data_IF_619699002364
#
_entry.id   IF_619699002364
#
_cell.length_a   1.000
_cell.length_b   1.000
_cell.length_c   1.000
_cell.angle_alpha   90.00
_cell.angle_beta   90.00
_cell.angle_gamma   90.00
#
_symmetry.space_group_name_H-M   'P 1'
#
loop_
_entity.id
_entity.type
_entity.pdbx_description
1 polymer ?
#
# COMPACT_ATOMS: atom_id res chain seq x y z
N UNK A 1 6.09 -13.39 17.26
CA UNK A 1 6.14 -11.92 16.82
C UNK A 1 4.40 -11.91 16.09
N UNK A 2 2.98 -11.88 16.39
CA UNK A 2 1.81 -12.25 15.53
C UNK A 2 1.81 -10.54 14.96
N UNK A 3 1.75 -10.26 13.96
CA UNK A 3 1.09 -9.38 13.14
C UNK A 3 1.83 -8.32 12.70
N UNK A 4 3.23 -8.05 12.94
CA UNK A 4 4.21 -7.46 12.27
C UNK A 4 5.37 -8.14 11.19
N UNK A 5 4.55 -7.86 9.96
CA UNK A 5 5.15 -9.16 9.00
C UNK A 5 5.81 -7.98 7.53
N UNK A 6 4.97 -6.66 7.71
CA UNK A 6 5.37 -5.84 6.37
C UNK A 6 4.99 -4.38 7.11
N UNK A 7 5.79 -3.47 6.80
CA UNK A 7 5.67 -2.33 6.98
C UNK A 7 4.75 -1.33 6.14
N UNK A 8 3.53 -1.03 6.78
CA UNK A 8 2.57 -0.02 6.71
C UNK A 8 3.21 1.24 6.18
N UNK A 9 1.97 2.06 5.50
CA UNK A 9 2.44 3.34 5.35
C UNK A 9 3.55 3.68 4.70
N UNK A 10 4.51 2.92 4.24
CA UNK A 10 6.34 3.42 3.23
C UNK A 10 5.86 4.58 2.60
N UNK A 11 4.70 4.71 1.62
CA UNK A 11 4.46 5.38 0.59
C UNK A 11 3.63 6.59 0.73
N UNK A 12 3.22 6.78 2.33
CA UNK A 12 2.26 7.81 3.26
C UNK A 12 3.03 9.20 2.51
N UNK A 13 2.71 10.15 2.38
CA UNK A 13 2.88 11.37 2.86
C UNK A 13 3.97 11.35 3.81
N UNK A 14 5.20 11.78 4.41
CA UNK A 14 5.86 11.64 5.56
C UNK A 14 6.18 13.19 6.22
N UNK A 15 6.43 14.09 5.08
CA UNK A 15 6.82 15.22 6.40
C UNK A 15 5.35 16.25 6.05
N UNK A 16 4.80 17.08 7.47
CA UNK A 16 3.47 17.72 7.63
C UNK A 16 3.28 18.16 6.44
N UNK A 17 4.10 19.08 5.89
CA UNK A 17 3.56 20.08 4.40
C UNK A 17 3.39 19.04 3.45
N UNK A 18 3.70 17.92 3.05
CA UNK A 18 3.60 16.88 1.82
C UNK A 18 1.84 16.41 2.54
N UNK A 19 1.95 15.97 3.83
CA UNK A 19 0.83 15.36 4.20
C UNK A 19 -0.69 16.27 4.32
N UNK A 20 0.11 17.49 4.65
CA UNK A 20 -1.74 18.48 4.45
C UNK A 20 -1.74 18.82 2.67
N UNK A 21 -0.79 18.64 1.60
CA UNK A 21 -1.23 19.01 0.31
C UNK A 21 -1.35 17.62 -0.35
N UNK A 22 -1.59 16.76 0.49
CA UNK A 22 -2.28 15.47 -0.25
C UNK A 22 -3.26 15.13 0.71
N UNK A 23 -3.98 15.95 1.49
CA UNK A 23 -5.01 15.41 2.28
C UNK A 23 -5.98 16.67 2.72
N UNK A 24 -6.07 17.85 2.45
CA UNK A 24 -6.77 19.01 2.21
C UNK A 24 -7.03 19.55 0.92
N UNK A 25 -8.44 19.95 0.83
CA UNK A 25 -9.17 20.43 -0.24
C UNK A 25 -8.53 22.03 -0.45
N UNK A 26 -7.59 22.41 -1.52
CA UNK A 26 -7.26 23.37 -1.83
C UNK A 26 -8.08 24.41 -1.79
N UNK A 27 -7.60 25.35 -3.07
CA UNK A 27 -8.56 26.46 -3.51
C UNK A 27 -9.41 26.05 -5.03
N UNK A 28 -9.28 24.89 -5.64
CA UNK A 28 -10.05 23.89 -6.22
C UNK A 28 -11.31 24.04 -6.01
N UNK A 29 -11.67 24.14 -4.78
CA UNK A 29 -13.42 24.34 -3.92
C UNK A 29 -12.87 25.17 -2.31
N UNK A 30 -13.13 26.28 -3.11
CA UNK A 30 -13.74 27.94 -1.81
C UNK A 30 -14.22 27.10 -1.10
N UNK A 31 -15.65 26.93 -1.12
CA UNK A 31 -16.70 26.12 0.11
C UNK A 31 -15.80 25.05 0.87
N UNK A 32 -15.02 24.75 0.39
CA UNK A 32 -14.77 23.17 1.23
C UNK A 32 -13.22 23.57 1.56
N UNK A 33 -12.42 24.42 1.67
CA UNK A 33 -10.89 24.61 1.80
C UNK A 33 -10.59 24.13 3.11
N UNK A 34 -9.70 23.57 3.74
CA UNK A 34 -9.05 23.20 4.43
C UNK A 34 -9.95 21.82 5.24
N UNK A 35 -10.88 21.30 4.46
CA UNK A 35 -11.62 20.15 4.59
C UNK A 35 -10.72 18.95 4.13
N UNK A 36 -11.39 17.85 4.14
CA UNK A 36 -10.89 16.40 3.96
C UNK A 36 -11.65 15.36 3.40
N UNK A 37 -11.48 14.81 2.25
CA UNK A 37 -12.59 13.71 2.03
C UNK A 37 -11.73 12.19 3.06
N UNK A 38 -12.76 11.37 3.65
CA UNK A 38 -12.27 10.37 4.59
C UNK A 38 -13.19 9.31 3.96
N UNK A 39 -12.46 8.09 4.29
CA UNK A 39 -12.71 6.80 3.62
C UNK A 39 -12.24 6.11 4.80
N UNK A 40 -13.26 4.95 5.16
CA UNK A 40 -12.75 4.11 5.79
C UNK A 40 -13.37 2.62 5.45
N UNK A 41 -12.79 1.38 6.01
CA UNK A 41 -12.89 -0.05 5.94
C UNK A 41 -13.02 -0.54 7.09
N UNK A 42 -13.88 -2.02 7.35
CA UNK A 42 -13.52 -2.70 8.35
C UNK A 42 -12.95 -4.14 7.15
N UNK A 43 -11.83 -4.87 7.81
CA UNK A 43 -11.44 -5.73 7.02
C UNK A 43 -11.26 -6.57 8.06
N UNK A 44 -12.25 -8.18 7.69
CA UNK A 44 -12.08 -9.10 8.82
C UNK A 44 -10.87 -10.26 7.59
N UNK A 45 -9.85 -10.32 8.60
CA UNK A 45 -8.62 -11.33 8.15
C UNK A 45 -8.62 -12.49 7.92
N UNK A 46 -8.91 -13.72 7.21
CA UNK A 46 -8.60 -14.80 7.12
C UNK A 46 -7.01 -15.20 7.48
N UNK A 47 -6.99 -15.31 9.12
CA UNK A 47 -5.23 -15.72 9.49
C UNK A 47 -5.12 -17.48 8.92
N UNK A 48 -6.07 -17.88 8.82
CA UNK A 48 -5.23 -19.56 8.28
C UNK A 48 -5.31 -19.93 7.24
N UNK A 49 -5.70 -18.99 6.50
CA UNK A 49 -5.21 -19.00 4.81
C UNK A 49 -3.99 -18.28 4.81
N UNK A 50 -3.31 -17.04 5.28
CA UNK A 50 -2.21 -16.48 4.89
C UNK A 50 -1.39 -17.35 5.77
N UNK A 51 -1.41 -17.98 7.15
CA UNK A 51 -0.46 -18.44 7.49
C UNK A 51 0.02 -20.33 6.68
N UNK A 52 -1.33 -20.68 6.08
CA UNK A 52 -0.77 -21.75 4.75
C UNK A 52 -0.18 -21.23 3.76
N UNK A 53 0.19 -19.74 3.59
CA UNK A 53 1.13 -19.74 2.16
C UNK A 53 2.29 -19.78 2.58
N UNK A 54 3.29 -20.01 1.34
CA UNK A 54 4.48 -20.10 1.71
C UNK A 54 5.36 -18.55 1.45
N UNK A 55 6.32 -18.08 2.22
CA UNK A 55 6.66 -16.64 2.23
C UNK A 55 6.71 -15.95 0.96
N UNK A 56 7.18 -16.79 -0.29
CA UNK A 56 7.16 -16.35 -1.54
C UNK A 56 5.74 -15.82 -2.28
N UNK A 57 4.86 -16.57 -1.62
CA UNK A 57 3.40 -16.13 -2.19
C UNK A 57 2.81 -14.89 -1.41
N UNK A 58 2.95 -14.75 -0.32
CA UNK A 58 2.67 -14.07 0.10
C UNK A 58 3.58 -12.36 -0.40
N UNK A 59 4.63 -12.58 -0.28
CA UNK A 59 5.23 -11.47 -0.70
C UNK A 59 4.87 -11.15 -2.18
N UNK A 60 4.61 -12.23 -3.07
CA UNK A 60 3.94 -11.92 -4.14
C UNK A 60 2.72 -11.27 -4.27
N UNK A 61 1.74 -11.48 -3.17
CA UNK A 61 0.34 -10.37 -2.91
C UNK A 61 1.07 -9.62 -2.68
N UNK A 62 1.57 -9.23 -1.64
CA UNK A 62 2.45 -7.58 -1.17
C UNK A 62 2.87 -6.98 -2.42
N UNK A 63 3.66 -7.37 -2.93
CA UNK A 63 4.40 -6.99 -3.67
C UNK A 63 5.70 -6.65 -2.85
N UNK A 64 6.11 -6.97 -1.85
CA UNK A 64 7.73 -6.83 -1.56
C UNK A 64 8.09 -7.57 -0.89
N UNK A 65 9.14 -7.46 -0.41
CA UNK A 65 9.83 -8.66 0.77
C UNK A 65 9.42 -8.74 2.44
N UNK A 66 9.00 -9.24 2.98
CA UNK A 66 8.33 -9.35 4.46
C UNK A 66 9.68 -9.04 5.06
N UNK A 67 11.04 -8.65 5.23
CA UNK A 67 12.14 -8.42 5.94
C UNK A 67 12.86 -7.29 5.37
N UNK A 68 12.81 -7.13 4.24
CA UNK A 68 13.63 -5.99 3.91
C UNK A 68 12.73 -4.89 3.30
N UNK A 69 11.30 -4.83 2.76
CA UNK A 69 9.99 -3.82 2.12
C UNK A 69 10.78 -3.92 1.06
N UNK A 70 11.74 -4.12 0.53
CA UNK A 70 12.28 -3.91 -0.99
C UNK A 70 11.34 -4.63 -1.70
N UNK A 71 11.14 -3.83 -2.97
CA UNK A 71 9.85 -4.25 -3.92
C UNK A 71 10.40 -5.43 -4.70
N UNK A 72 9.49 -6.22 -4.94
CA UNK A 72 9.83 -7.73 -5.64
C UNK A 72 10.22 -7.63 -7.12
N UNK A 73 11.23 -7.31 -7.62
CA UNK A 73 11.65 -7.50 -8.62
C UNK A 73 11.14 -8.43 -9.59
N UNK A 74 10.05 -8.13 -10.87
CA UNK A 74 9.35 -8.98 -11.32
C UNK A 74 10.46 -8.83 -13.26
N UNK A 75 11.66 -9.52 -12.91
CA UNK A 75 12.65 -9.74 -13.51
C UNK A 75 11.63 -10.70 -14.36
N UNK A 76 11.53 -10.75 -15.54
CA UNK A 76 10.39 -11.58 -16.91
C UNK A 76 9.10 -11.78 -16.87
N UNK A 77 8.61 -10.51 -16.84
CA UNK A 77 7.33 -11.05 -17.60
C UNK A 77 7.54 -10.69 -19.07
N UNK A 78 8.29 -10.85 -20.29
CA UNK A 78 8.50 -10.54 -21.58
C UNK A 78 7.04 -10.13 -22.10
N UNK A 79 6.61 -9.06 -22.40
CA UNK A 79 5.04 -8.97 -22.72
C UNK A 79 5.18 -9.88 -24.27
N UNK A 80 4.23 -10.17 -24.39
CA UNK A 80 4.17 -11.15 -25.64
C UNK A 80 4.12 -10.06 -27.05
N UNK A 81 4.51 -10.03 -27.54
CA UNK A 81 4.94 -8.93 -28.62
C UNK A 81 3.63 -9.28 -29.29
N UNK A 82 3.12 -8.06 -29.73
CA UNK A 82 1.81 -8.49 -30.61
C UNK A 82 1.75 -8.71 -32.21
N UNK A 83 1.25 -9.91 -32.39
CA UNK A 83 1.47 -9.92 -33.51
C UNK A 83 0.52 -9.66 -34.85
#
# INVERSE_FOLDING_TARGET
MLGGRFQENLRNPASPVEVLEHVLVGDEDPGSIGGAFVFTQRFQINWAEIHSKAAAEIDSVIGRHQYSDEPVSYTHLTLPTKA
#
